data_IF_474889299958
#
_entry.id   IF_474889299958
#
_cell.length_a   1.000
_cell.length_b   1.000
_cell.length_c   1.000
_cell.angle_alpha   90.00
_cell.angle_beta   90.00
_cell.angle_gamma   90.00
#
_symmetry.space_group_name_H-M   'P 1'
#
loop_
_entity.id
_entity.type
_entity.pdbx_description
1 polymer ?
#
# COMPACT_ATOMS: atom_id res chain seq x y z
N UNK A 1 36.99 25.80 -2.80
CA UNK A 1 35.46 25.48 -3.29
C UNK A 1 35.69 25.23 -5.23
N UNK A 2 35.03 23.57 -5.31
CA UNK A 2 33.56 24.08 -5.69
C UNK A 2 33.57 22.55 -5.87
N UNK A 3 33.56 21.25 -4.85
CA UNK A 3 32.77 19.86 -5.13
C UNK A 3 31.56 19.81 -4.95
N UNK A 4 30.70 20.81 -4.25
CA UNK A 4 29.68 20.82 -4.65
C UNK A 4 28.34 21.68 -5.45
N UNK A 5 28.95 22.03 -6.31
CA UNK A 5 28.15 22.69 -7.62
C UNK A 5 28.21 21.99 -8.32
N UNK A 6 28.79 20.59 -8.72
CA UNK A 6 28.40 19.86 -9.73
C UNK A 6 26.73 19.15 -9.50
N UNK A 7 26.77 18.98 -8.40
CA UNK A 7 25.68 18.06 -6.97
C UNK A 7 24.62 19.26 -7.33
N UNK A 8 24.61 20.36 -7.27
CA UNK A 8 23.55 21.71 -6.91
C UNK A 8 22.82 21.57 -8.93
N UNK A 9 23.56 21.30 -10.13
CA UNK A 9 23.07 20.85 -11.05
C UNK A 9 22.49 20.08 -11.52
N UNK A 10 22.76 18.39 -11.04
CA UNK A 10 22.50 17.48 -11.49
C UNK A 10 21.21 17.55 -9.99
N UNK A 11 21.09 18.26 -9.12
CA UNK A 11 20.03 17.94 -8.02
C UNK A 11 18.78 18.82 -8.70
N UNK A 12 19.19 19.83 -9.17
CA UNK A 12 18.46 21.27 -9.39
C UNK A 12 17.58 20.32 -11.12
N UNK A 13 18.66 19.86 -11.79
CA UNK A 13 17.78 18.93 -12.88
C UNK A 13 16.86 18.11 -12.35
N UNK A 14 17.14 16.86 -11.29
CA UNK A 14 15.88 15.97 -11.74
C UNK A 14 14.90 16.84 -10.42
N UNK A 15 15.20 17.51 -9.66
CA UNK A 15 14.14 18.64 -8.93
C UNK A 15 13.15 18.92 -9.66
N UNK A 16 13.28 19.74 -10.80
CA UNK A 16 12.79 20.28 -12.01
C UNK A 16 11.62 19.12 -12.82
N UNK A 17 12.02 17.98 -12.61
CA UNK A 17 11.46 16.80 -13.79
C UNK A 17 10.44 16.38 -12.86
N UNK A 18 10.12 16.60 -11.59
CA UNK A 18 9.28 16.10 -10.67
C UNK A 18 7.99 17.01 -11.38
N UNK A 19 7.44 16.82 -12.06
CA UNK A 19 5.55 17.73 -12.41
C UNK A 19 4.37 16.90 -11.43
N UNK A 20 3.93 17.83 -11.26
CA UNK A 20 2.17 17.18 -10.52
C UNK A 20 1.53 16.23 -11.43
N UNK A 21 0.83 15.01 -10.99
CA UNK A 21 0.44 14.41 -12.17
C UNK A 21 -0.87 15.59 -12.67
N UNK A 22 -1.65 15.53 -13.58
CA UNK A 22 -2.90 15.49 -14.08
C UNK A 22 -4.13 15.33 -13.41
N UNK A 23 -5.20 15.45 -13.15
CA UNK A 23 -5.71 14.45 -13.17
C UNK A 23 -6.00 13.10 -13.89
N UNK A 24 -5.79 13.32 -15.38
CA UNK A 24 -5.46 12.37 -16.58
C UNK A 24 -5.03 11.11 -16.18
N UNK A 25 -3.91 11.68 -16.37
CA UNK A 25 -2.60 10.75 -16.03
C UNK A 25 -2.62 10.23 -14.28
N UNK A 26 -3.30 10.60 -13.65
CA UNK A 26 -3.32 10.12 -12.06
C UNK A 26 -4.78 9.06 -12.38
N UNK A 27 -5.51 9.48 -13.17
CA UNK A 27 -6.88 8.04 -13.30
C UNK A 27 -6.28 6.93 -14.15
N UNK A 28 -5.26 6.98 -14.82
CA UNK A 28 -4.35 6.17 -15.40
C UNK A 28 -3.63 5.20 -14.47
N UNK A 29 -3.09 5.76 -13.84
CA UNK A 29 -2.34 4.78 -12.70
C UNK A 29 -3.65 4.59 -11.97
N UNK A 30 -3.59 2.95 -11.98
CA UNK A 30 -4.60 2.74 -11.00
C UNK A 30 -3.94 2.09 -9.88
N UNK A 31 -3.77 2.55 -8.65
CA UNK A 31 -3.03 2.55 -7.22
C UNK A 31 -3.37 1.74 -7.18
N UNK A 32 -2.72 0.45 -6.12
CA UNK A 32 -3.21 -0.03 -5.14
C UNK A 32 -3.82 0.62 -3.83
N UNK A 33 -4.57 0.46 -3.38
CA UNK A 33 -5.52 1.14 -1.94
C UNK A 33 -5.43 0.38 -0.63
N UNK A 34 -5.28 0.86 0.27
CA UNK A 34 -5.80 0.16 1.69
C UNK A 34 -7.17 0.14 1.86
N UNK A 35 -8.03 -1.25 2.04
CA UNK A 35 -9.32 -1.20 2.49
C UNK A 35 -9.15 -1.96 3.82
N UNK A 36 -10.34 -1.42 4.70
CA UNK A 36 -10.43 -1.61 6.11
C UNK A 36 -11.63 -2.40 5.98
N UNK A 37 -11.75 -3.26 6.57
CA UNK A 37 -12.74 -4.38 6.61
C UNK A 37 -12.79 -4.53 8.36
N UNK A 38 -14.03 -5.50 8.86
CA UNK A 38 -14.67 -5.24 9.78
C UNK A 38 -14.25 -7.19 10.13
N UNK A 39 -13.63 -7.84 10.98
CA UNK A 39 -13.53 -9.27 11.52
C UNK A 39 -15.11 -9.48 11.52
N UNK A 40 -15.19 -10.85 11.24
CA UNK A 40 -16.62 -11.62 11.78
C UNK A 40 -15.99 -12.63 12.37
N UNK A 41 -17.19 -13.20 13.13
CA UNK A 41 -17.29 -14.68 13.74
C UNK A 41 -16.08 -16.01 13.42
N UNK A 42 -16.82 -16.07 11.93
CA UNK A 42 -15.89 -16.69 11.13
C UNK A 42 -14.84 -16.56 10.12
N UNK A 43 -14.42 -15.43 9.91
CA UNK A 43 -13.14 -15.06 9.03
C UNK A 43 -11.68 -15.58 9.57
N UNK A 44 -11.34 -15.63 9.22
CA UNK A 44 -10.30 -16.54 9.25
C UNK A 44 -8.72 -15.33 8.33
N UNK A 45 -7.72 -15.61 8.16
CA UNK A 45 -6.39 -14.82 8.03
C UNK A 45 -6.86 -14.83 6.50
N UNK A 46 -7.01 -16.08 5.78
CA UNK A 46 -6.67 -16.47 4.54
C UNK A 46 -8.19 -15.96 4.07
N UNK A 47 -9.28 -15.55 5.04
CA UNK A 47 -10.35 -14.75 4.07
C UNK A 47 -10.47 -13.58 3.16
N UNK A 48 -9.23 -13.14 4.23
CA UNK A 48 -8.99 -11.43 3.80
C UNK A 48 -7.58 -11.39 3.01
N UNK A 49 -6.56 -12.50 3.19
CA UNK A 49 -5.59 -12.58 1.96
C UNK A 49 -5.90 -12.76 0.76
N UNK A 50 -6.91 -13.48 0.20
CA UNK A 50 -7.31 -14.04 -0.96
C UNK A 50 -7.88 -12.88 -1.70
N UNK A 51 -8.46 -11.85 -0.93
CA UNK A 51 -8.48 -10.45 -1.60
C UNK A 51 -7.92 -9.30 -1.92
N UNK A 52 -6.22 -9.84 -0.98
CA UNK A 52 -5.28 -9.04 -1.91
C UNK A 52 -4.90 -8.79 -2.75
N UNK A 53 -4.53 -7.62 -3.80
CA UNK A 53 -4.08 -7.60 -5.05
C UNK A 53 -2.68 -6.91 -4.89
N UNK A 54 -1.98 -6.90 -6.00
CA UNK A 54 -0.52 -6.27 -6.44
C UNK A 54 0.54 -6.90 -5.22
N UNK A 55 0.47 -7.91 -4.77
CA UNK A 55 1.19 -7.90 -3.19
C UNK A 55 2.05 -9.94 -3.48
N UNK A 56 3.57 -10.12 -3.70
CA UNK A 56 3.81 -11.33 -3.90
C UNK A 56 3.66 -12.42 -3.00
N UNK A 57 3.59 -11.95 -1.45
CA UNK A 57 3.39 -12.46 -0.04
C UNK A 57 2.50 -11.78 0.46
N UNK A 58 1.00 -12.39 0.20
CA UNK A 58 0.25 -11.85 0.46
C UNK A 58 -0.39 -12.31 2.25
N UNK A 59 -0.26 -13.25 2.76
CA UNK A 59 -0.20 -13.72 3.81
C UNK A 59 0.85 -12.31 4.57
N UNK A 60 2.20 -12.93 4.80
CA UNK A 60 3.10 -12.09 5.38
C UNK A 60 2.73 -10.62 5.30
N UNK A 61 2.65 -9.72 4.53
CA UNK A 61 2.50 -8.59 4.07
C UNK A 61 0.48 -8.28 4.99
N UNK A 62 -0.24 -9.06 4.63
CA UNK A 62 -1.48 -9.03 6.00
C UNK A 62 -0.89 -8.92 6.84
N UNK A 63 -0.14 -9.72 7.65
CA UNK A 63 0.35 -9.94 9.22
C UNK A 63 0.69 -8.62 9.24
N UNK A 64 1.92 -8.40 9.06
CA UNK A 64 2.67 -7.43 8.94
C UNK A 64 2.23 -5.91 8.93
N UNK A 65 0.72 -5.51 7.85
CA UNK A 65 -0.03 -4.58 7.82
C UNK A 65 -0.82 -4.38 9.05
N UNK A 66 -1.51 -5.37 9.58
CA UNK A 66 -2.16 -5.19 10.57
C UNK A 66 -1.59 -5.75 11.80
N UNK A 67 0.44 -5.86 12.01
CA UNK A 67 0.59 -5.65 12.96
C UNK A 67 0.34 -6.95 14.20
N UNK A 68 0.08 -8.09 13.43
CA UNK A 68 -0.25 -9.58 13.93
C UNK A 68 1.39 -10.28 13.75
N UNK A 69 1.20 -11.29 15.06
CA UNK A 69 2.14 -12.20 15.04
C UNK A 69 2.55 -13.12 14.08
N UNK A 70 3.31 -14.26 13.82
CA UNK A 70 3.14 -15.03 12.51
C UNK A 70 1.78 -16.48 12.80
N UNK A 71 1.44 -16.50 14.29
CA UNK A 71 0.29 -17.33 14.60
C UNK A 71 -0.64 -16.82 15.65
N UNK A 72 -0.72 -15.45 15.26
CA UNK A 72 -2.02 -14.50 16.05
C UNK A 72 -3.47 -14.48 15.15
N UNK A 73 -4.11 -14.86 16.08
CA UNK A 73 -5.64 -15.07 15.75
C UNK A 73 -6.17 -13.71 15.12
N UNK A 74 -7.15 -14.00 14.48
CA UNK A 74 -8.31 -12.31 14.63
C UNK A 74 -9.15 -12.32 15.94
N UNK A 75 -9.09 -11.09 15.92
CA UNK A 75 -10.24 -10.79 17.10
C UNK A 75 -11.41 -10.51 16.14
N UNK A 76 -12.85 -11.20 16.75
CA UNK A 76 -13.78 -10.67 16.26
C UNK A 76 -14.44 -8.91 16.24
N UNK A 77 -15.14 -8.31 15.77
CA UNK A 77 -15.47 -6.79 16.12
C UNK A 77 -14.11 -5.76 15.62
N UNK A 78 -13.04 -6.48 15.40
CA UNK A 78 -11.46 -5.77 15.07
C UNK A 78 -11.71 -5.18 13.62
N UNK A 79 -10.62 -3.84 13.01
CA UNK A 79 -10.79 -3.75 11.82
C UNK A 79 -9.13 -3.96 11.44
N UNK A 80 -9.47 -4.76 9.91
CA UNK A 80 -7.90 -5.14 9.55
C UNK A 80 -7.85 -4.47 8.59
N UNK A 81 -6.57 -4.70 7.50
CA UNK A 81 -6.35 -3.41 6.56
C UNK A 81 -6.03 -4.74 5.35
N UNK A 82 -6.44 -4.66 4.09
CA UNK A 82 -5.97 -5.17 3.19
C UNK A 82 -5.78 -4.46 1.99
N UNK A 83 -4.56 -4.87 0.98
CA UNK A 83 -4.15 -4.17 -0.05
C UNK A 83 -5.35 -4.55 -1.24
N UNK A 84 -6.01 -3.61 -2.34
CA UNK A 84 -6.31 -3.75 -3.21
C UNK A 84 -6.56 -3.14 -3.90
N UNK A 85 -6.95 -3.47 -5.55
CA UNK A 85 -7.07 -2.43 -6.77
C UNK A 85 -8.63 -1.17 -6.76
N UNK A 86 -9.39 -1.20 -6.09
CA UNK A 86 -10.90 -1.04 -5.95
C UNK A 86 -11.23 -1.14 -4.53
N UNK A 87 -11.90 0.14 -4.93
CA UNK A 87 -12.56 0.23 -3.91
C UNK A 87 -13.69 0.55 -3.35
N UNK A 88 -14.74 -0.81 -4.51
CA UNK A 88 -15.92 -0.84 -4.13
C UNK A 88 -16.74 -2.21 -3.07
N UNK A 89 -17.58 -1.58 -2.60
CA UNK A 89 -17.92 -2.25 -1.50
C UNK A 89 -18.67 -3.38 -1.88
#
# INVERSE_FOLDING_TARGET
SYAFEGLDGGFKATARDFKKLTIAEAGKLRPLKIKILTVREDDRVQNFVKQMKGVEIPEEMFRILNGLGASEDLVTGTKVKIITDSQVF
#
